data_IF_807035205181
#
_entry.id   IF_807035205181
#
_cell.length_a   1.000
_cell.length_b   1.000
_cell.length_c   1.000
_cell.angle_alpha   90.00
_cell.angle_beta   90.00
_cell.angle_gamma   90.00
#
_symmetry.space_group_name_H-M   'P 1'
#
loop_
_entity.id
_entity.type
_entity.pdbx_description
1 polymer ?
#
# COMPACT_ATOMS: atom_id res chain seq x y z
N UNK A 1 12.47 1.22 7.01
CA UNK A 1 13.03 1.84 7.97
C UNK A 1 12.00 2.34 8.55
N UNK A 2 11.86 2.32 10.11
CA UNK A 2 11.13 3.17 10.95
C UNK A 2 11.73 4.42 11.11
N UNK A 3 10.84 5.37 10.87
CA UNK A 3 10.90 6.59 10.72
C UNK A 3 10.74 6.85 12.74
N UNK A 4 11.87 7.64 12.37
CA UNK A 4 11.90 8.32 14.47
C UNK A 4 10.69 9.20 14.48
N UNK A 5 9.70 8.99 15.53
CA UNK A 5 9.03 9.72 16.22
C UNK A 5 9.15 11.26 16.84
N UNK A 6 8.68 12.54 16.76
CA UNK A 6 9.39 13.55 17.43
C UNK A 6 9.90 13.41 18.96
N UNK A 7 9.36 12.19 20.12
CA UNK A 7 9.81 11.85 20.74
C UNK A 7 11.27 11.38 20.80
N UNK A 8 11.27 10.03 20.11
CA UNK A 8 12.79 9.75 20.08
C UNK A 8 13.60 10.24 19.35
N UNK A 9 13.43 10.75 17.92
CA UNK A 9 14.24 12.24 17.83
C UNK A 9 14.69 13.38 18.77
N UNK A 10 13.60 14.33 19.88
CA UNK A 10 14.55 14.86 21.13
C UNK A 10 14.78 14.08 22.15
N UNK A 11 15.01 12.52 22.48
CA UNK A 11 15.72 11.92 22.83
C UNK A 11 16.94 11.55 22.60
N UNK A 12 17.09 11.38 21.11
CA UNK A 12 18.40 10.97 20.47
C UNK A 12 19.15 12.69 20.71
N UNK A 13 18.59 13.72 20.01
CA UNK A 13 19.59 14.84 19.89
C UNK A 13 19.63 15.33 21.43
N UNK A 14 19.03 15.34 22.54
CA UNK A 14 19.76 15.40 24.08
C UNK A 14 20.40 14.09 24.25
N UNK A 15 20.84 13.49 23.66
CA UNK A 15 21.64 12.22 24.40
C UNK A 15 21.22 10.97 25.26
N UNK A 16 19.27 11.05 25.00
CA UNK A 16 18.66 10.41 25.99
C UNK A 16 18.36 8.97 25.26
N UNK A 17 18.94 8.66 24.16
CA UNK A 17 18.50 7.41 23.61
C UNK A 17 19.39 7.69 22.36
N UNK A 18 19.73 5.88 21.78
CA UNK A 18 20.63 6.02 21.10
C UNK A 18 19.61 5.07 19.58
N UNK A 19 19.83 5.51 18.65
CA UNK A 19 18.89 4.70 17.65
C UNK A 19 19.56 3.19 17.32
N UNK A 20 18.37 2.45 16.88
CA UNK A 20 18.79 0.92 16.79
C UNK A 20 19.38 1.07 15.58
N UNK A 21 19.20 1.38 14.57
CA UNK A 21 19.91 1.54 13.54
C UNK A 21 21.41 2.03 12.93
N UNK A 22 21.95 2.80 14.64
CA UNK A 22 23.27 3.43 14.13
C UNK A 22 24.13 2.57 14.35
N UNK A 23 25.22 2.48 13.03
CA UNK A 23 25.94 2.08 12.83
C UNK A 23 27.04 1.40 13.89
N UNK A 24 28.13 0.51 14.23
CA UNK A 24 29.38 0.37 15.09
C UNK A 24 30.38 1.64 14.32
N UNK A 25 31.00 2.10 15.50
CA UNK A 25 31.70 3.64 15.08
C UNK A 25 30.99 4.91 14.17
N UNK A 26 29.92 4.71 14.21
CA UNK A 26 29.19 5.77 13.25
C UNK A 26 29.10 7.01 14.52
N UNK A 27 29.46 8.52 13.79
CA UNK A 27 28.86 9.23 15.06
C UNK A 27 27.68 9.97 15.21
N UNK A 28 27.09 10.41 16.01
CA UNK A 28 25.92 10.94 15.62
C UNK A 28 25.33 12.05 14.27
N UNK A 29 26.50 12.77 14.31
CA UNK A 29 26.57 13.49 12.72
C UNK A 29 26.58 12.58 11.70
N UNK A 30 27.28 11.73 11.31
CA UNK A 30 27.21 10.94 10.28
C UNK A 30 25.62 10.05 10.48
N UNK A 31 25.65 9.62 11.39
CA UNK A 31 24.13 9.18 11.62
C UNK A 31 23.11 10.21 10.86
N UNK A 32 22.66 11.45 11.05
CA UNK A 32 21.77 12.21 10.73
C UNK A 32 22.51 12.48 9.36
N UNK A 33 23.36 12.58 8.75
CA UNK A 33 23.85 13.06 7.45
C UNK A 33 23.60 11.78 6.62
N UNK A 34 23.77 10.26 7.14
CA UNK A 34 23.19 9.39 5.91
C UNK A 34 21.71 9.67 5.88
N UNK A 35 20.55 9.63 7.32
CA UNK A 35 19.34 9.94 7.01
C UNK A 35 19.01 10.98 6.33
N UNK A 36 19.14 12.11 6.73
CA UNK A 36 19.08 12.86 5.39
C UNK A 36 19.03 12.78 3.78
N UNK A 37 20.06 12.08 3.68
CA UNK A 37 20.52 11.81 2.60
C UNK A 37 19.77 10.57 1.69
N UNK A 38 19.81 9.48 2.75
CA UNK A 38 18.38 8.43 2.75
C UNK A 38 17.03 9.03 2.14
N UNK A 39 16.49 10.16 2.65
CA UNK A 39 15.42 10.77 2.49
C UNK A 39 15.13 11.56 1.28
N UNK A 40 16.23 12.30 1.25
CA UNK A 40 16.51 12.91 -0.13
C UNK A 40 16.70 12.32 -1.04
N UNK A 41 17.33 11.00 -1.41
CA UNK A 41 17.52 9.99 -2.10
C UNK A 41 16.04 9.26 -2.89
N UNK A 42 15.04 9.12 -1.38
CA UNK A 42 13.62 8.92 -1.73
C UNK A 42 12.70 9.50 -2.51
N UNK A 43 12.61 11.62 -2.30
CA UNK A 43 12.22 12.68 -2.94
C UNK A 43 12.57 12.52 -4.38
N UNK A 44 13.78 12.14 -4.44
CA UNK A 44 14.51 11.84 -5.76
C UNK A 44 13.68 11.37 -6.71
N UNK A 45 13.70 9.89 -6.10
CA UNK A 45 13.45 8.83 -6.75
C UNK A 45 11.70 8.74 -7.11
N UNK A 46 10.90 9.23 -6.26
CA UNK A 46 9.63 9.49 -6.21
C UNK A 46 9.19 11.00 -7.53
N UNK A 47 10.21 12.01 -7.16
CA UNK A 47 10.29 12.91 -8.15
C UNK A 47 10.53 12.20 -9.65
N UNK A 48 11.09 11.73 -9.98
CA UNK A 48 11.78 11.08 -11.79
C UNK A 48 10.60 10.44 -11.71
N UNK A 49 9.68 9.78 -11.01
CA UNK A 49 8.81 8.85 -11.50
C UNK A 49 7.46 9.63 -11.27
N UNK A 50 7.72 10.70 -10.60
CA UNK A 50 6.12 11.40 -11.13
C UNK A 50 6.40 12.63 -12.33
N UNK A 51 7.68 12.73 -12.48
CA UNK A 51 7.79 13.28 -13.70
C UNK A 51 7.96 12.43 -15.27
N UNK A 52 8.41 11.15 -14.40
CA UNK A 52 7.81 9.75 -15.46
C UNK A 52 6.17 10.20 -16.08
N UNK A 53 5.56 10.18 -14.99
CA UNK A 53 3.91 9.82 -15.18
C UNK A 53 3.26 10.83 -16.17
N UNK A 54 3.76 12.15 -16.23
CA UNK A 54 3.46 13.01 -17.40
C UNK A 54 3.53 12.91 -18.76
N UNK A 55 4.10 11.70 -18.67
CA UNK A 55 3.96 10.99 -20.38
C UNK A 55 3.48 10.19 -20.37
N UNK A 56 2.27 9.45 -19.56
CA UNK A 56 1.12 8.60 -20.05
C UNK A 56 0.48 8.68 -21.34
N UNK A 57 1.12 7.51 -22.04
CA UNK A 57 0.31 7.12 -23.27
C UNK A 57 -0.86 7.05 -23.13
N UNK A 58 -2.01 7.56 -23.78
CA UNK A 58 -3.69 8.04 -23.74
C UNK A 58 -3.82 5.90 -24.46
N UNK A 59 -3.56 5.18 -23.13
CA UNK A 59 -3.72 4.07 -23.19
C UNK A 59 -5.12 3.63 -23.57
N UNK A 60 -6.45 4.35 -22.88
CA UNK A 60 -7.20 4.34 -23.01
C UNK A 60 -7.92 4.43 -24.74
N UNK A 61 -6.88 5.65 -25.12
CA UNK A 61 -7.26 5.71 -26.52
C UNK A 61 -6.70 4.99 -27.49
N UNK A 62 -6.07 4.65 -27.29
CA UNK A 62 -5.35 3.67 -28.01
C UNK A 62 -5.85 2.02 -28.09
N UNK A 63 -6.43 1.69 -27.03
CA UNK A 63 -6.85 0.51 -26.78
C UNK A 63 -8.46 0.70 -27.58
N UNK A 64 -9.24 1.63 -27.82
CA UNK A 64 -10.43 2.26 -27.66
C UNK A 64 -10.13 1.95 -29.63
N UNK A 65 -8.89 2.37 -30.10
CA UNK A 65 -8.36 2.88 -31.77
C UNK A 65 -8.27 1.53 -32.06
N UNK A 66 -7.71 0.06 -31.23
CA UNK A 66 -7.57 -1.23 -31.81
C UNK A 66 -8.75 -1.88 -31.65
N UNK A 67 -9.58 -2.09 -30.82
CA UNK A 67 -11.16 -2.58 -30.76
C UNK A 67 -12.16 -1.38 -31.97
N UNK A 68 -11.78 -0.29 -31.68
CA UNK A 68 -12.62 -0.13 -33.04
C UNK A 68 -12.42 -0.21 -34.63
N UNK A 69 -11.46 -0.51 -34.37
CA UNK A 69 -10.47 -0.97 -35.71
C UNK A 69 -11.20 -2.91 -36.23
N UNK A 70 -11.11 -3.37 -34.91
CA UNK A 70 -11.82 -4.86 -34.92
C UNK A 70 -12.99 -4.85 -35.78
N UNK A 71 -13.83 -3.94 -34.58
CA UNK A 71 -15.12 -3.69 -34.98
C UNK A 71 -15.81 -3.83 -36.33
N UNK A 72 -14.73 -2.59 -37.12
CA UNK A 72 -14.90 -1.95 -38.64
C UNK A 72 -14.66 -2.91 -39.87
N UNK A 73 -13.94 -4.03 -39.07
CA UNK A 73 -13.84 -5.35 -39.92
C UNK A 73 -14.80 -5.85 -40.23
N UNK A 74 -15.87 -6.10 -39.11
CA UNK A 74 -17.46 -7.13 -39.06
C UNK A 74 -18.14 -6.33 -39.99
N UNK A 75 -17.91 -4.95 -40.90
CA UNK A 75 -18.63 -4.54 -41.56
C UNK A 75 -18.79 -4.70 -42.85
N UNK A 76 -19.41 -4.68 -43.96
CA UNK A 76 -19.03 -4.33 -44.97
C UNK A 76 -19.08 -3.82 -45.67
N UNK A 77 -17.60 -2.83 -45.65
CA UNK A 77 -17.71 -1.46 -46.43
C UNK A 77 -16.37 -1.92 -47.45
N UNK A 78 -17.10 -0.93 -48.64
CA UNK A 78 -16.72 -1.17 -49.70
C UNK A 78 -15.41 0.35 -50.29
N UNK A 79 -14.46 0.05 -50.53
CA UNK A 79 -13.31 1.18 -50.99
C UNK A 79 -13.52 1.10 -52.89
N UNK A 80 -12.63 2.11 -53.36
CA UNK A 80 -12.38 1.71 -55.08
C UNK A 80 -11.87 0.65 -55.60
N UNK A 81 -11.05 -0.22 -54.31
CA UNK A 81 -10.13 -1.33 -55.06
C UNK A 81 -11.15 -2.34 -53.90
N UNK A 82 -12.21 -2.81 -53.70
CA UNK A 82 -12.75 -3.77 -52.95
C UNK A 82 -13.17 -3.58 -51.77
N UNK A 83 -13.69 -4.77 -51.13
CA UNK A 83 -13.91 -4.93 -50.18
C UNK A 83 -12.48 -4.07 -48.75
N UNK A 84 -13.12 -3.42 -48.20
CA UNK A 84 -12.01 -2.32 -47.23
C UNK A 84 -10.80 -3.15 -46.02
N UNK A 85 -11.58 -4.76 -46.11
CA UNK A 85 -10.55 -5.01 -45.42
C UNK A 85 -8.98 -5.96 -46.49
N UNK A 86 -9.53 -5.66 -47.43
CA UNK A 86 -8.08 -6.26 -48.41
C UNK A 86 -7.62 -4.94 -49.31
N UNK A 87 -7.83 -3.83 -48.42
CA UNK A 87 -7.19 -2.25 -48.53
C UNK A 87 -5.59 -1.89 -47.63
N UNK A 88 -4.48 -2.02 -48.77
CA UNK A 88 -3.28 -2.50 -47.69
C UNK A 88 -3.33 -0.91 -46.69
N UNK A 89 -4.14 0.70 -47.16
CA UNK A 89 -4.05 1.38 -46.62
C UNK A 89 -4.63 1.39 -44.92
N UNK A 90 -5.97 0.03 -45.16
CA UNK A 90 -6.99 -0.29 -44.37
C UNK A 90 -5.98 -1.34 -43.01
N UNK A 91 -5.13 -1.51 -43.69
CA UNK A 91 -4.64 -2.90 -43.59
C UNK A 91 -2.66 -2.59 -42.66
N UNK A 92 -2.10 -1.12 -42.81
CA UNK A 92 -1.23 -0.45 -42.36
C UNK A 92 -1.74 0.13 -41.38
N UNK A 93 -3.02 1.01 -41.56
CA UNK A 93 -3.62 1.36 -39.91
C UNK A 93 -3.79 0.98 -39.21
N UNK A 94 -4.72 -0.57 -39.11
CA UNK A 94 -4.58 -1.86 -38.20
C UNK A 94 -3.43 -1.91 -37.48
N UNK A 95 -2.45 -2.04 -38.38
CA UNK A 95 -1.37 -2.42 -37.87
C UNK A 95 -0.40 -1.83 -37.05
N UNK A 96 -0.86 -0.16 -37.26
CA UNK A 96 -0.18 0.56 -36.70
C UNK A 96 -0.99 0.65 -35.15
N UNK A 97 -2.16 0.65 -34.90
CA UNK A 97 -3.18 0.32 -33.90
C UNK A 97 -2.35 -0.27 -32.66
N UNK A 98 -2.12 -1.80 -33.83
CA UNK A 98 -1.62 -2.96 -33.13
C UNK A 98 -0.31 -2.58 -32.18
N UNK A 99 0.55 -2.31 -33.02
CA UNK A 99 2.04 -2.04 -32.50
C UNK A 99 2.06 -0.90 -31.22
N UNK A 100 1.03 0.28 -31.77
CA UNK A 100 0.95 1.39 -30.41
C UNK A 100 0.74 0.74 -29.45
N UNK A 101 -0.76 -0.41 -29.57
CA UNK A 101 -1.09 -0.65 -28.57
C UNK A 101 0.10 -1.72 -27.55
N UNK A 102 0.62 -2.30 -28.28
CA UNK A 102 1.88 -3.56 -28.01
C UNK A 102 3.47 -2.24 -27.45
N UNK A 103 3.30 -0.98 -28.05
CA UNK A 103 4.18 -0.28 -27.19
C UNK A 103 3.77 0.43 -26.05
N UNK A 104 2.36 0.55 -26.12
CA UNK A 104 1.79 1.16 -24.80
C UNK A 104 2.16 0.53 -23.78
N UNK A 105 1.58 -0.82 -24.01
CA UNK A 105 2.01 -1.86 -22.82
C UNK A 105 2.72 -1.92 -22.41
N UNK A 106 3.71 -1.97 -22.81
CA UNK A 106 5.14 -2.59 -22.33
C UNK A 106 5.95 -1.43 -22.28
N UNK A 107 5.59 -0.05 -22.11
CA UNK A 107 6.16 1.32 -21.81
C UNK A 107 5.42 1.48 -20.20
N UNK A 108 4.66 0.75 -19.89
CA UNK A 108 4.06 1.05 -18.60
C UNK A 108 5.25 1.26 -18.02
N UNK A 109 5.59 1.92 -17.23
CA UNK A 109 6.64 2.20 -16.17
C UNK A 109 6.29 1.82 -14.64
N UNK A 110 7.33 0.40 -14.28
CA UNK A 110 6.89 0.10 -12.93
C UNK A 110 7.48 1.49 -11.70
N UNK A 111 6.45 1.19 -10.94
CA UNK A 111 6.15 2.58 -9.99
C UNK A 111 7.34 2.10 -8.94
N UNK A 112 8.61 1.42 -8.55
CA UNK A 112 8.97 1.20 -7.34
C UNK A 112 9.06 2.19 -6.42
N UNK A 113 9.21 3.04 -6.93
CA UNK A 113 9.41 4.61 -5.26
C UNK A 113 8.18 4.67 -5.03
N UNK A 114 7.10 4.57 -5.91
CA UNK A 114 5.71 4.57 -5.18
C UNK A 114 4.98 3.57 -4.65
N UNK A 115 5.38 2.32 -5.28
CA UNK A 115 5.38 0.88 -4.30
C UNK A 115 5.98 1.17 -3.15
N UNK A 116 6.99 1.32 -3.13
CA UNK A 116 7.58 1.40 -1.57
C UNK A 116 7.44 2.28 -1.08
N UNK A 117 6.96 3.41 -1.16
CA UNK A 117 6.50 4.65 0.14
C UNK A 117 4.91 3.95 0.23
N UNK A 118 4.33 3.84 -1.10
CA UNK A 118 2.74 3.11 0.08
C UNK A 118 3.22 2.05 0.80
N UNK A 119 3.65 0.95 0.54
CA UNK A 119 4.56 -0.55 1.83
C UNK A 119 4.57 0.80 2.58
N UNK A 120 5.73 1.74 3.00
CA UNK A 120 5.97 2.58 4.15
C UNK A 120 4.73 2.50 4.65
N UNK A 121 3.49 3.45 4.22
CA UNK A 121 2.42 4.28 4.87
C UNK A 121 1.55 2.99 5.35
N UNK A 122 1.39 2.00 4.30
CA UNK A 122 0.73 0.58 4.87
C UNK A 122 1.17 0.56 6.02
N UNK A 123 2.40 0.68 6.47
CA UNK A 123 3.20 -0.26 7.40
C UNK A 123 3.05 0.42 8.83
N UNK A 124 3.32 1.75 8.83
CA UNK A 124 2.67 3.06 9.65
C UNK A 124 1.33 3.11 9.98
N UNK A 125 0.50 2.77 8.96
CA UNK A 125 -0.89 2.93 9.25
C UNK A 125 -1.85 1.73 10.21
N UNK A 126 -0.91 0.31 9.90
CA UNK A 126 -1.11 -0.59 10.71
C UNK A 126 -0.59 -0.79 12.16
N UNK A 127 0.92 0.24 12.51
CA UNK A 127 1.45 0.18 13.30
C UNK A 127 0.25 1.05 14.53
N UNK A 128 -0.36 2.43 13.74
CA UNK A 128 -1.11 3.04 14.44
C UNK A 128 -2.35 2.34 14.81
N UNK A 129 -3.05 1.54 13.90
CA UNK A 129 -3.87 1.02 14.11
C UNK A 129 -3.51 -0.25 15.66
N UNK A 130 -2.92 -1.11 15.38
CA UNK A 130 -2.30 -1.47 16.35
C UNK A 130 -2.61 -0.84 18.14
N UNK A 131 -1.45 0.20 17.84
CA UNK A 131 -1.59 1.19 18.82
C UNK A 131 -3.06 1.74 19.35
N UNK A 132 -3.55 2.09 18.62
CA UNK A 132 -5.12 2.45 18.91
C UNK A 132 -5.97 1.44 19.29
N UNK A 133 -5.85 0.13 18.78
CA UNK A 133 -6.69 -0.48 19.26
C UNK A 133 -6.14 -1.44 21.02
N UNK A 134 -4.52 -1.41 20.91
CA UNK A 134 -4.18 -1.69 22.47
C UNK A 134 -5.02 -0.18 23.41
N UNK A 135 -4.07 0.98 23.07
CA UNK A 135 -5.04 2.14 23.89
C UNK A 135 -6.57 2.22 24.24
N UNK A 136 -7.18 1.78 23.43
CA UNK A 136 -8.77 1.42 23.71
C UNK A 136 -9.13 0.55 24.66
N UNK A 137 -8.16 -0.52 24.37
CA UNK A 137 -8.63 -1.86 25.46
C UNK A 137 -8.09 -1.77 27.06
N UNK A 138 -6.87 -0.72 26.81
CA UNK A 138 -6.18 -0.14 28.60
C UNK A 138 -7.33 0.71 28.74
N UNK A 139 -7.83 1.85 27.94
CA UNK A 139 -8.73 2.43 28.28
C UNK A 139 -10.30 1.72 29.03
N UNK A 140 -10.74 1.09 28.46
CA UNK A 140 -12.06 0.56 28.52
C UNK A 140 -11.50 -0.46 29.84
N UNK A 141 -10.28 -0.93 30.34
CA UNK A 141 -10.09 -1.46 31.65
C UNK A 141 -10.23 -0.63 32.46
N UNK A 142 -9.86 0.59 32.89
CA UNK A 142 -9.25 1.63 33.13
C UNK A 142 -10.93 2.50 33.86
N UNK A 143 -11.63 2.34 32.66
CA UNK A 143 -12.68 3.20 33.07
C UNK A 143 -13.81 2.09 33.49
N UNK A 144 -13.03 0.63 33.60
CA UNK A 144 -14.59 -0.43 34.52
C UNK A 144 -15.11 -1.17 33.42
N UNK A 145 -14.54 -0.53 32.18
CA UNK A 145 -16.08 -1.55 31.64
C UNK A 145 -15.52 -2.94 31.08
N UNK A 146 -14.15 -3.72 31.72
CA UNK A 146 -13.50 -4.67 31.43
C UNK A 146 -13.49 -5.42 33.18
N UNK A 147 -14.38 -6.11 33.52
CA UNK A 147 -14.11 -6.57 34.64
C UNK A 147 -13.08 -7.96 34.74
N UNK A 148 -12.04 -7.58 34.73
CA UNK A 148 -10.60 -8.76 34.70
C UNK A 148 -9.22 -8.53 35.42
N UNK A 149 -8.67 -9.36 35.56
CA UNK A 149 -7.57 -9.15 36.09
C UNK A 149 -6.53 -8.17 35.94
N UNK A 150 -5.69 -7.21 36.50
CA UNK A 150 -4.64 -5.97 35.77
C UNK A 150 -4.21 -7.67 34.66
N UNK A 151 -3.37 -8.68 35.09
CA UNK A 151 -2.56 -9.65 34.76
C UNK A 151 -3.28 -9.87 33.25
N UNK A 152 -4.00 -10.18 33.55
CA UNK A 152 -5.24 -10.74 32.03
C UNK A 152 -5.27 -9.36 30.88
N UNK A 153 -5.78 -8.20 31.47
CA UNK A 153 -5.59 -7.46 31.00
C UNK A 153 -4.32 -6.53 29.76
N UNK A 154 -3.50 -6.99 31.33
CA UNK A 154 -1.94 -6.50 30.48
C UNK A 154 -1.24 -7.66 29.67
N UNK A 155 -1.82 -9.10 29.82
CA UNK A 155 -1.20 -10.04 28.78
C UNK A 155 -1.79 -9.91 27.03
N UNK A 156 -3.00 -9.75 27.40
CA UNK A 156 -3.93 -9.01 26.19
C UNK A 156 -3.28 -7.76 25.45
N UNK A 157 -3.51 -6.99 26.27
CA UNK A 157 -2.61 -5.31 25.51
C UNK A 157 -1.32 -5.51 25.31
N UNK A 158 -0.37 -5.97 26.04
CA UNK A 158 0.59 -6.58 25.07
C UNK A 158 0.87 -7.89 23.88
N UNK A 159 0.19 -8.40 23.99
CA UNK A 159 -0.44 -9.20 22.80
C UNK A 159 -0.88 -8.34 21.65
N UNK A 160 -1.36 -7.59 21.68
CA UNK A 160 -2.00 -6.58 20.77
C UNK A 160 -0.44 -6.18 20.01
N UNK A 161 0.21 -5.28 21.31
CA UNK A 161 0.89 -4.42 20.37
C UNK A 161 2.60 -5.40 19.95
N UNK A 162 2.86 -6.48 20.74
CA UNK A 162 3.40 -7.38 19.83
C UNK A 162 3.14 -7.28 18.11
N UNK A 163 1.90 -7.93 17.67
CA UNK A 163 1.51 -7.91 16.51
C UNK A 163 2.27 -6.96 15.78
N UNK A 164 2.87 -5.61 16.26
CA UNK A 164 3.67 -5.33 15.18
C UNK A 164 5.31 -5.58 14.80
N UNK A 165 5.46 -6.49 15.60
CA UNK A 165 7.03 -7.16 15.39
C UNK A 165 6.12 -8.74 14.56
N UNK A 166 5.15 -9.18 14.71
CA UNK A 166 4.50 -10.23 13.69
C UNK A 166 4.40 -9.53 12.14
N UNK A 167 4.13 -8.36 12.09
CA UNK A 167 3.12 -7.47 11.07
C UNK A 167 4.71 -7.21 10.21
N UNK A 168 5.50 -7.09 11.20
CA UNK A 168 7.06 -6.82 10.29
C UNK A 168 8.00 -7.64 9.67
N UNK A 169 8.11 -8.93 10.01
CA UNK A 169 8.52 -10.05 9.76
C UNK A 169 7.32 -11.15 9.00
N UNK A 170 6.30 -10.90 8.73
CA UNK A 170 5.51 -11.79 7.76
C UNK A 170 5.81 -11.34 6.15
N UNK A 171 6.31 -12.20 5.22
CA UNK A 171 5.91 -12.44 4.17
C UNK A 171 4.60 -12.92 3.11
N UNK A 172 4.30 -13.12 4.05
CA UNK A 172 2.39 -13.26 3.26
C UNK A 172 1.45 -12.17 3.99
N UNK A 173 0.14 -12.33 2.98
CA UNK A 173 -0.47 -11.51 3.37
C UNK A 173 -1.24 -11.91 5.06
N UNK A 174 -1.72 -11.74 5.38
CA UNK A 174 -1.73 -11.44 7.05
C UNK A 174 -3.55 -11.40 7.12
N UNK A 175 -4.09 -12.86 7.45
CA UNK A 175 -5.04 -13.26 7.88
C UNK A 175 -5.69 -12.48 9.02
N UNK A 176 -6.73 -11.62 8.87
CA UNK A 176 -7.31 -10.77 10.13
C UNK A 176 -7.26 -10.16 9.69
N UNK A 177 -6.50 -8.44 8.80
CA UNK A 177 -6.47 -7.61 8.83
C UNK A 177 -7.52 -6.97 7.88
N UNK A 178 -8.70 -7.57 7.80
CA UNK A 178 -9.91 -7.58 6.89
C UNK A 178 -10.91 -7.21 8.21
N UNK A 179 -10.85 -7.93 8.84
CA UNK A 179 -11.80 -6.88 10.00
C UNK A 179 -13.10 -8.56 10.11
N UNK A 180 -12.78 -9.48 9.34
CA UNK A 180 -14.11 -9.81 8.78
C UNK A 180 -14.27 -11.02 10.46
N UNK A 181 -13.45 -11.21 10.85
CA UNK A 181 -13.40 -12.19 12.17
C UNK A 181 -13.67 -11.28 13.53
N UNK A 182 -13.86 -10.08 13.50
CA UNK A 182 -14.22 -9.38 14.22
C UNK A 182 -15.79 -9.20 14.21
N UNK A 183 -16.26 -9.06 12.89
CA UNK A 183 -17.46 -8.80 12.22
C UNK A 183 -18.67 -9.50 12.55
N UNK A 184 -17.68 -11.11 11.93
CA UNK A 184 -18.29 -12.23 12.55
C UNK A 184 -18.70 -12.42 14.11
N UNK A 185 -17.47 -12.51 14.39
CA UNK A 185 -17.85 -12.49 16.41
C UNK A 185 -18.99 -11.51 16.89
N UNK A 186 -19.06 -10.16 16.16
CA UNK A 186 -20.08 -9.64 16.73
C UNK A 186 -21.61 -10.07 16.13
N UNK A 187 -21.88 -10.59 15.29
CA UNK A 187 -22.89 -11.39 14.87
C UNK A 187 -23.34 -12.41 15.56
N UNK A 188 -22.43 -13.48 16.38
CA UNK A 188 -22.22 -14.12 17.07
C UNK A 188 -22.32 -13.78 18.14
N UNK A 189 -22.28 -12.95 18.78
CA UNK A 189 -22.17 -12.19 20.34
C UNK A 189 -23.83 -11.46 20.24
N UNK A 190 -24.39 -10.62 19.43
CA UNK A 190 -25.14 -9.89 18.98
C UNK A 190 -26.75 -11.14 19.17
N UNK A 191 -26.07 -12.37 18.94
CA UNK A 191 -27.71 -13.62 18.73
C UNK A 191 -27.39 -14.26 20.00
N UNK A 192 -26.05 -14.34 20.65
CA UNK A 192 -26.20 -14.76 21.83
C UNK A 192 -26.81 -13.82 23.27
N UNK A 193 -27.05 -13.11 22.84
CA UNK A 193 -27.11 -11.80 23.62
C UNK A 193 -29.02 -11.78 23.81
N UNK A 194 -29.64 -11.79 22.26
CA UNK A 194 -30.99 -12.03 21.94
C UNK A 194 -31.55 -13.38 22.22
N UNK A 195 -30.51 -14.70 22.69
CA UNK A 195 -31.26 -15.98 23.22
C UNK A 195 -31.05 -15.77 24.36
N UNK A 196 -30.96 -14.39 25.26
CA UNK A 196 -30.72 -14.79 26.34
C UNK A 196 -29.45 -14.98 26.84
N UNK A 197 -28.24 -15.35 26.35
CA UNK A 197 -26.88 -15.71 27.18
C UNK A 197 -26.38 -15.41 28.29
N UNK A 198 -26.41 -15.81 29.70
CA UNK A 198 -26.32 -15.22 30.51
C UNK A 198 -24.58 -14.63 30.32
N UNK A 199 -24.79 -13.02 31.19
CA UNK A 199 -23.57 -12.24 31.71
C UNK A 199 -22.55 -13.20 32.80
#
# INVERSE_FOLDING_TARGET
>A
MKQMSLIEMDGFLKGKCIPQDLKVNETNAEYLVRKFAEAEAKCVALAAENAGLKYDAPLGAIENGRAFADRLENYQFECEGGNLNMCSDWQEFRRCLEYLSEWAMHSQTEHPATDAFLAEIRAEARNEGINYTASRLAAAFNHGFINKPLAEVFDVTRMILSAKEELANEPHPIDGLSGEYAEKSLEEWAEQIRKGGNQ
#
